data_IF_190367068704
#
_entry.id   IF_190367068704
#
_cell.length_a   1.000
_cell.length_b   1.000
_cell.length_c   1.000
_cell.angle_alpha   90.00
_cell.angle_beta   90.00
_cell.angle_gamma   90.00
#
_symmetry.space_group_name_H-M   'P 1'
#
loop_
_entity.id
_entity.type
_entity.pdbx_description
1 polymer ?
#
# COMPACT_ATOMS: atom_id res chain seq x y z
N UNK A 1 -2.75 17.54 1.44
CA UNK A 1 -4.11 16.94 0.71
C UNK A 1 -4.87 17.87 -0.12
N UNK A 2 -4.45 18.57 -0.57
CA UNK A 2 -5.29 20.29 -1.14
C UNK A 2 -5.37 20.08 -2.43
N UNK A 3 -4.78 18.89 -3.50
CA UNK A 3 -5.30 19.21 -5.13
C UNK A 3 -6.31 18.33 -5.60
N UNK A 4 -7.07 17.47 -4.43
CA UNK A 4 -8.35 16.33 -4.70
C UNK A 4 -8.88 17.55 -5.72
N UNK A 5 -9.79 18.17 -5.91
CA UNK A 5 -10.67 19.10 -6.24
C UNK A 5 -9.82 19.41 -8.19
N UNK A 6 -9.04 19.46 -8.64
CA UNK A 6 -8.14 19.59 -9.51
C UNK A 6 -8.51 18.55 -10.34
N UNK A 7 -7.67 17.48 -9.82
CA UNK A 7 -7.04 16.21 -10.39
C UNK A 7 -7.85 15.54 -10.75
N UNK A 8 -9.18 15.42 -9.38
CA UNK A 8 -10.65 15.05 -9.95
C UNK A 8 -11.44 15.75 -10.99
N UNK A 9 -10.87 17.26 -11.49
CA UNK A 9 -11.33 17.66 -12.68
C UNK A 9 -11.01 16.99 -13.96
N UNK A 10 -9.46 16.94 -13.81
CA UNK A 10 -8.77 16.79 -15.26
C UNK A 10 -9.14 15.38 -15.34
N UNK A 11 -9.30 14.22 -14.34
CA UNK A 11 -9.69 12.93 -14.66
C UNK A 11 -11.31 12.54 -15.08
N UNK A 12 -11.85 13.66 -14.34
CA UNK A 12 -13.50 13.43 -15.09
C UNK A 12 -13.62 14.24 -16.81
N UNK A 13 -12.40 15.20 -16.98
CA UNK A 13 -12.29 15.75 -18.46
C UNK A 13 -11.44 14.16 -19.29
N UNK A 14 -10.44 13.94 -18.57
CA UNK A 14 -9.89 12.79 -19.73
C UNK A 14 -11.08 12.15 -19.72
N UNK A 15 -11.94 11.36 -18.58
CA UNK A 15 -12.66 10.01 -19.03
C UNK A 15 -13.93 10.68 -20.07
N UNK A 16 -14.47 11.65 -19.43
CA UNK A 16 -15.53 12.18 -20.73
C UNK A 16 -14.53 12.36 -22.24
N UNK A 17 -13.75 12.53 -21.75
CA UNK A 17 -12.81 12.73 -23.26
C UNK A 17 -12.73 11.18 -24.59
N UNK A 18 -12.25 10.25 -23.33
CA UNK A 18 -12.28 8.78 -23.62
C UNK A 18 -13.12 8.80 -24.12
N UNK A 19 -14.45 8.32 -23.16
CA UNK A 19 -16.08 7.82 -23.55
C UNK A 19 -16.85 8.40 -24.98
N UNK A 20 -15.98 9.84 -25.26
CA UNK A 20 -16.62 10.47 -26.18
C UNK A 20 -16.22 10.38 -27.57
N UNK A 21 -15.07 9.41 -27.77
CA UNK A 21 -14.18 9.20 -28.65
C UNK A 21 -14.31 7.74 -29.36
N UNK A 22 -14.40 6.92 -28.25
CA UNK A 22 -14.39 5.60 -28.14
C UNK A 22 -15.40 4.55 -27.62
N UNK A 23 -16.76 5.41 -27.37
CA UNK A 23 -17.88 5.13 -26.10
C UNK A 23 -18.68 5.00 -27.54
N UNK A 24 -19.77 4.13 -27.71
CA UNK A 24 -21.25 4.01 -28.18
C UNK A 24 -22.17 4.44 -27.47
N UNK A 25 -23.47 4.10 -27.89
CA UNK A 25 -24.82 4.41 -26.91
C UNK A 25 -24.84 2.77 -26.38
N UNK A 26 -24.57 1.34 -26.72
CA UNK A 26 -24.03 0.58 -26.02
C UNK A 26 -22.75 0.14 -25.25
N UNK A 27 -21.82 0.90 -25.33
CA UNK A 27 -20.80 0.49 -24.84
C UNK A 27 -19.90 2.14 -24.08
N UNK A 28 -19.68 2.17 -22.66
CA UNK A 28 -19.19 2.83 -22.33
C UNK A 28 -17.79 2.62 -21.71
N UNK A 29 -16.54 2.97 -22.53
CA UNK A 29 -15.31 1.91 -21.97
C UNK A 29 -14.66 2.21 -20.82
N UNK A 30 -14.95 3.78 -20.03
CA UNK A 30 -14.39 3.82 -19.01
C UNK A 30 -15.25 4.27 -18.16
N UNK A 31 -15.54 3.56 -16.60
CA UNK A 31 -16.31 3.67 -15.80
C UNK A 31 -15.24 4.07 -14.66
N UNK A 32 -16.00 5.64 -14.42
CA UNK A 32 -15.41 6.11 -13.03
C UNK A 32 -16.11 6.53 -11.80
N UNK A 33 -16.02 5.94 -10.80
CA UNK A 33 -16.25 5.67 -9.47
C UNK A 33 -15.61 6.72 -8.40
N UNK A 34 -16.13 7.73 -8.42
CA UNK A 34 -15.35 8.85 -7.18
C UNK A 34 -16.11 8.76 -5.73
N UNK A 35 -16.67 7.51 -5.56
CA UNK A 35 -16.94 7.59 -4.02
C UNK A 35 -16.32 6.22 -3.60
N UNK A 36 -16.66 6.36 -1.95
CA UNK A 36 -16.40 4.79 -0.90
C UNK A 36 -17.59 3.46 -1.27
N UNK A 37 -17.00 2.55 -2.19
CA UNK A 37 -18.01 0.87 -2.50
C UNK A 37 -18.10 0.27 -1.50
N UNK A 38 -19.21 -0.25 -1.07
CA UNK A 38 -19.26 -1.56 0.08
C UNK A 38 -18.36 -2.12 -0.35
N UNK A 39 -18.12 -3.08 0.48
CA UNK A 39 -17.30 -4.29 0.76
C UNK A 39 -17.53 -5.37 -0.15
N UNK A 40 -18.92 -5.88 -0.29
CA UNK A 40 -19.41 -7.07 -1.27
C UNK A 40 -19.66 -6.68 -2.49
N UNK A 41 -19.82 -5.22 -2.56
CA UNK A 41 -19.47 -4.48 -3.92
C UNK A 41 -18.26 -5.19 -4.40
N UNK A 42 -17.13 -4.67 -3.82
CA UNK A 42 -15.64 -4.20 -4.06
C UNK A 42 -15.30 -5.58 -4.03
N UNK A 43 -15.67 -6.24 -3.28
CA UNK A 43 -14.56 -7.78 -3.87
C UNK A 43 -15.48 -8.71 -4.96
N UNK A 44 -17.10 -8.14 -5.54
CA UNK A 44 -17.65 -8.91 -6.55
C UNK A 44 -16.69 -8.30 -7.54
N UNK A 45 -16.32 -6.98 -7.81
CA UNK A 45 -15.82 -6.45 -8.82
C UNK A 45 -14.54 -7.08 -9.29
N UNK A 46 -13.92 -7.15 -7.58
CA UNK A 46 -12.54 -7.66 -8.10
C UNK A 46 -12.44 -9.56 -8.38
N UNK A 47 -13.72 -10.03 -8.12
CA UNK A 47 -13.67 -11.17 -8.34
C UNK A 47 -14.18 -11.69 -9.74
N UNK A 48 -14.59 -10.69 -10.61
CA UNK A 48 -15.20 -10.69 -11.92
C UNK A 48 -14.15 -10.13 -12.85
N UNK A 49 -13.44 -9.01 -12.72
CA UNK A 49 -12.42 -8.71 -13.47
C UNK A 49 -11.27 -9.67 -13.82
N UNK A 50 -11.31 -9.30 -15.31
CA UNK A 50 -10.21 -9.96 -16.30
C UNK A 50 -8.77 -9.55 -16.39
N UNK A 51 -8.26 -8.71 -15.17
CA UNK A 51 -7.07 -7.91 -15.02
C UNK A 51 -7.43 -6.67 -13.72
N UNK A 52 -6.60 -6.90 -12.81
CA UNK A 52 -5.90 -5.77 -12.11
C UNK A 52 -4.80 -4.70 -12.23
N UNK A 53 -5.21 -3.73 -12.41
CA UNK A 53 -4.14 -2.87 -12.57
C UNK A 53 -3.73 -1.80 -11.31
N UNK A 54 -2.76 -2.06 -10.48
CA UNK A 54 -2.73 -1.02 -9.38
C UNK A 54 -1.20 -0.38 -9.82
N UNK A 55 -1.35 1.21 -9.92
CA UNK A 55 0.06 1.75 -9.90
C UNK A 55 0.26 3.10 -9.16
N UNK A 56 0.42 2.95 -7.73
CA UNK A 56 0.61 3.97 -7.21
C UNK A 56 1.95 4.20 -7.72
N UNK A 57 2.47 5.61 -7.64
CA UNK A 57 3.94 6.24 -7.39
C UNK A 57 4.61 5.67 -5.95
N UNK A 58 4.20 5.67 -4.43
CA UNK A 58 4.82 5.39 -3.75
C UNK A 58 3.18 5.00 -2.97
N UNK A 59 3.47 3.41 -2.30
CA UNK A 59 3.04 2.69 -1.57
C UNK A 59 3.32 1.82 -1.17
N UNK A 60 3.58 1.52 0.66
CA UNK A 60 4.37 0.44 1.27
C UNK A 60 3.81 -0.81 1.08
N UNK A 61 2.14 -0.70 1.65
CA UNK A 61 1.64 -2.24 1.82
C UNK A 61 0.16 -2.09 1.34
N UNK A 62 0.15 -2.75 -0.06
CA UNK A 62 -1.17 -2.29 -0.80
C UNK A 62 -2.21 -3.65 -0.40
N UNK A 63 -2.64 -3.37 0.37
CA UNK A 63 -3.68 -4.35 0.34
C UNK A 63 -4.78 -4.81 -0.36
N UNK A 64 -5.52 -4.06 -1.74
CA UNK A 64 -6.16 -3.94 -2.26
C UNK A 64 -5.62 -5.66 -3.68
N UNK A 65 -4.03 -4.94 -3.66
CA UNK A 65 -3.54 -6.19 -5.19
C UNK A 65 -3.57 -7.37 -3.99
N UNK A 66 -3.58 -7.66 -2.43
CA UNK A 66 -3.93 -9.10 -2.02
C UNK A 66 -4.85 -9.30 -1.72
N UNK A 67 -5.95 -8.79 -1.31
CA UNK A 67 -7.36 -8.28 -1.92
C UNK A 67 -7.74 -9.32 -3.14
N UNK A 68 -6.90 -8.71 -4.30
CA UNK A 68 -7.42 -9.30 -5.54
C UNK A 68 -7.23 -10.50 -5.72
N UNK A 69 -5.87 -10.90 -5.06
CA UNK A 69 -5.28 -12.58 -5.57
C UNK A 69 -6.17 -13.64 -4.56
N UNK A 70 -6.92 -12.93 -3.29
CA UNK A 70 -7.61 -14.26 -2.57
C UNK A 70 -9.27 -13.85 -3.50
N UNK A 71 -9.69 -12.69 -4.26
CA UNK A 71 -10.89 -12.72 -4.77
C UNK A 71 -10.79 -13.58 -5.87
N UNK A 72 -9.55 -13.60 -6.49
CA UNK A 72 -9.61 -14.56 -7.92
C UNK A 72 -9.41 -15.95 -7.88
N UNK A 73 -9.05 -16.14 -6.55
CA UNK A 73 -9.19 -17.97 -5.80
C UNK A 73 -10.21 -18.41 -7.01
N UNK A 74 -11.04 -18.50 -6.75
CA UNK A 74 -12.66 -19.45 -7.12
C UNK A 74 -12.76 -18.81 -8.15
N UNK A 75 -12.13 -17.51 -8.82
CA UNK A 75 -12.73 -17.34 -10.19
C UNK A 75 -11.84 -17.93 -11.59
N UNK A 76 -11.17 -16.57 -12.22
CA UNK A 76 -10.78 -16.41 -13.29
C UNK A 76 -9.22 -16.39 -13.36
N UNK A 77 -8.27 -16.19 -12.07
CA UNK A 77 -7.42 -16.43 -11.75
C UNK A 77 -6.40 -15.61 -12.70
N UNK A 78 -7.28 -14.55 -12.52
CA UNK A 78 -6.87 -13.30 -13.51
C UNK A 78 -5.58 -12.69 -12.92
N UNK A 79 -4.67 -11.93 -14.57
CA UNK A 79 -3.15 -11.59 -13.74
C UNK A 79 -3.49 -9.83 -13.06
N UNK A 80 -2.52 -9.91 -12.59
CA UNK A 80 -2.46 -8.60 -11.55
C UNK A 80 -1.03 -7.87 -12.27
N UNK A 81 -1.35 -6.71 -12.56
CA UNK A 81 -0.13 -5.49 -12.89
C UNK A 81 -0.42 -4.48 -11.58
N UNK A 82 1.21 -4.49 -11.36
CA UNK A 82 1.77 -3.98 -10.58
C UNK A 82 3.04 -2.65 -10.38
N UNK A 83 2.91 -2.00 -9.97
CA UNK A 83 3.75 -0.22 -9.61
C UNK A 83 5.07 -1.14 -9.58
N UNK A 84 6.13 -1.24 -9.64
CA UNK A 84 7.52 -1.67 -9.42
C UNK A 84 8.17 -0.43 -7.69
N UNK A 85 7.04 0.80 -7.59
CA UNK A 85 7.37 1.61 -7.01
C UNK A 85 6.67 0.99 -5.43
N UNK A 86 6.04 -0.02 -5.22
CA UNK A 86 5.08 -0.99 -4.15
C UNK A 86 6.54 -1.65 -3.61
N UNK A 87 6.21 -1.40 -2.21
CA UNK A 87 7.04 -2.47 -1.36
C UNK A 87 6.44 -3.32 -1.29
N UNK A 88 5.77 -4.02 -1.80
CA UNK A 88 5.00 -5.10 -1.74
C UNK A 88 5.03 -5.58 -3.14
N UNK A 89 5.71 -5.08 -3.89
CA UNK A 89 5.84 -5.77 -5.23
C UNK A 89 7.36 -6.84 -5.22
N UNK A 90 8.40 -6.78 -4.48
CA UNK A 90 9.22 -7.59 -4.15
C UNK A 90 8.81 -8.68 -4.09
N UNK A 91 7.77 -8.50 -2.81
CA UNK A 91 6.65 -10.35 -2.25
C UNK A 91 5.99 -11.12 -3.49
N UNK A 92 5.34 -9.82 -4.50
CA UNK A 92 4.39 -10.44 -5.75
C UNK A 92 5.15 -10.29 -7.02
N UNK A 93 6.67 -11.33 -6.82
CA UNK A 93 7.23 -11.50 -8.29
C UNK A 93 6.15 -12.01 -9.37
N UNK A 94 5.60 -12.60 -9.25
CA UNK A 94 4.69 -12.95 -10.14
C UNK A 94 3.55 -12.37 -11.01
N UNK A 95 3.58 -10.75 -10.11
CA UNK A 95 2.54 -10.04 -11.10
C UNK A 95 3.68 -9.44 -12.04
N UNK A 96 3.36 -8.63 -12.69
CA UNK A 96 3.28 -8.10 -14.03
C UNK A 96 3.66 -6.54 -13.39
N UNK A 97 5.10 -6.28 -13.56
CA UNK A 97 5.54 -5.40 -12.63
C UNK A 97 5.98 -4.23 -13.82
N UNK A 98 5.44 -2.76 -13.57
CA UNK A 98 5.77 -1.55 -14.50
C UNK A 98 6.14 -0.60 -13.77
N UNK A 99 6.77 0.21 -14.88
CA UNK A 99 7.07 1.65 -14.23
C UNK A 99 5.70 2.21 -14.47
N UNK A 100 4.78 2.93 -13.58
CA UNK A 100 3.71 4.32 -14.07
C UNK A 100 4.01 5.24 -14.94
N UNK A 101 5.33 6.01 -14.99
CA UNK A 101 5.48 6.95 -16.22
C UNK A 101 5.98 6.48 -17.39
N UNK A 102 5.53 5.10 -17.65
CA UNK A 102 5.79 4.08 -18.88
C UNK A 102 4.59 3.92 -19.16
N UNK A 103 4.38 4.82 -19.72
CA UNK A 103 2.41 4.62 -20.71
C UNK A 103 2.49 3.34 -21.46
N UNK A 104 3.74 3.18 -22.03
CA UNK A 104 3.78 2.14 -23.34
C UNK A 104 4.12 0.70 -22.62
N UNK A 105 4.60 0.92 -21.32
CA UNK A 105 5.19 -0.29 -20.29
C UNK A 105 3.93 -1.10 -19.79
N UNK A 106 3.32 0.19 -19.60
CA UNK A 106 1.88 -0.17 -18.84
C UNK A 106 0.50 -0.52 -19.72
N UNK A 107 0.59 0.02 -21.01
CA UNK A 107 0.04 -1.02 -22.18
C UNK A 107 0.01 -2.16 -22.57
N UNK A 108 1.37 -2.36 -22.39
CA UNK A 108 2.34 -3.80 -23.20
C UNK A 108 1.60 -4.51 -22.07
N UNK A 109 1.95 -4.39 -20.47
CA UNK A 109 1.48 -5.45 -19.48
C UNK A 109 0.21 -5.48 -19.30
N UNK A 110 -0.90 -4.42 -19.91
CA UNK A 110 -2.20 -4.61 -19.95
C UNK A 110 -1.88 -5.90 -21.08
N UNK A 111 -2.05 -5.51 -21.88
CA UNK A 111 -2.11 -6.44 -23.24
C UNK A 111 -1.57 -7.83 -23.26
N UNK A 112 -0.24 -8.00 -22.65
CA UNK A 112 0.27 -9.31 -21.99
C UNK A 112 -0.89 -9.75 -21.19
N UNK A 113 -1.37 -9.24 -20.18
CA UNK A 113 -2.10 -9.68 -18.81
C UNK A 113 -3.58 -10.35 -19.57
N UNK A 114 -4.05 -9.50 -21.11
CA UNK A 114 -5.22 -9.92 -21.17
C UNK A 114 -5.23 -11.28 -22.29
N UNK A 115 -3.98 -11.56 -23.05
CA UNK A 115 -3.74 -12.37 -23.78
C UNK A 115 -2.91 -13.84 -23.40
N UNK A 116 -2.40 -13.58 -21.97
CA UNK A 116 -2.00 -14.71 -21.27
C UNK A 116 -2.79 -16.02 -21.09
N UNK A 117 -1.92 -17.38 -20.95
CA UNK A 117 -2.75 -18.00 -21.15
C UNK A 117 -3.32 -18.97 -20.20
N UNK A 118 -4.11 -19.47 -20.16
CA UNK A 118 -5.08 -19.69 -18.80
C UNK A 118 -4.25 -20.12 -17.74
N UNK A 119 -3.27 -21.44 -18.66
CA UNK A 119 -2.47 -21.90 -17.83
C UNK A 119 -1.02 -21.14 -16.84
N UNK A 120 -0.51 -20.08 -17.66
CA UNK A 120 0.21 -19.20 -17.20
C UNK A 120 -0.14 -18.48 -15.59
N UNK A 121 -1.63 -18.31 -16.18
CA UNK A 121 -2.76 -17.22 -15.25
C UNK A 121 -2.87 -17.73 -13.79
N UNK A 122 -2.96 -19.28 -14.67
CA UNK A 122 -3.02 -20.44 -12.78
C UNK A 122 -1.83 -20.10 -12.34
N UNK A 123 -0.64 -20.58 -13.10
CA UNK A 123 0.56 -20.92 -12.16
C UNK A 123 0.61 -19.82 -11.30
N UNK A 124 1.00 -18.72 -11.77
CA UNK A 124 1.18 -17.12 -11.48
C UNK A 124 0.43 -16.91 -10.53
N UNK A 125 -1.05 -16.87 -10.30
CA UNK A 125 -2.10 -16.89 -9.36
C UNK A 125 -1.77 -17.89 -8.36
N UNK A 126 -1.23 -19.21 -8.25
CA UNK A 126 -1.22 -19.93 -7.56
C UNK A 126 0.64 -19.83 -6.34
N UNK A 127 0.97 -19.23 -7.17
CA UNK A 127 2.34 -18.70 -6.28
C UNK A 127 2.03 -17.26 -5.56
N UNK A 128 1.45 -16.20 -6.01
CA UNK A 128 0.88 -15.19 -5.48
C UNK A 128 -0.32 -15.77 -4.14
N UNK A 129 -1.11 -16.53 -4.76
CA UNK A 129 -1.93 -16.89 -3.43
C UNK A 129 -1.28 -17.71 -2.49
N UNK A 130 -0.26 -18.61 -2.50
CA UNK A 130 0.72 -18.79 -1.40
C UNK A 130 1.23 -17.95 -0.31
N UNK A 131 2.28 -16.62 -1.49
CA UNK A 131 2.49 -16.01 -0.43
C UNK A 131 1.63 -14.84 0.04
N UNK A 132 0.81 -14.65 0.16
CA UNK A 132 -0.19 -13.88 0.81
C UNK A 132 -1.39 -14.37 1.57
N UNK A 133 -1.29 -15.64 1.38
CA UNK A 133 -1.73 -16.76 2.68
C UNK A 133 -0.80 -16.92 3.69
N UNK A 134 0.79 -16.94 3.61
CA UNK A 134 1.47 -16.83 4.55
C UNK A 134 2.09 -15.88 4.92
N UNK A 135 1.95 -14.40 4.80
CA UNK A 135 1.60 -13.10 5.00
C UNK A 135 0.96 -12.58 5.55
N UNK A 136 0.28 -13.35 6.34
CA UNK A 136 -1.22 -12.76 7.37
C UNK A 136 -0.78 -12.25 8.22
N UNK A 137 -1.48 -11.30 9.07
CA UNK A 137 -1.54 -10.01 10.13
C UNK A 137 -0.67 -11.10 11.51
N UNK A 138 -1.67 -12.15 11.36
CA UNK A 138 -0.97 -13.09 12.23
C UNK A 138 0.66 -13.79 12.81
N UNK A 139 0.37 -14.06 11.04
CA UNK A 139 2.30 -14.58 10.82
C UNK A 139 2.94 -13.12 11.34
N UNK A 140 2.74 -12.43 10.84
CA UNK A 140 3.64 -11.15 10.93
C UNK A 140 3.86 -10.50 12.28
N UNK A 141 2.87 -10.53 13.23
CA UNK A 141 2.95 -10.18 14.69
C UNK A 141 3.51 -11.54 15.26
N UNK A 142 3.18 -12.85 15.12
CA UNK A 142 4.14 -13.90 15.43
C UNK A 142 5.81 -13.83 15.25
N UNK A 143 5.63 -13.02 14.16
CA UNK A 143 7.30 -12.80 13.85
C UNK A 143 7.78 -12.10 14.37
N UNK A 144 7.63 -11.03 14.54
CA UNK A 144 8.07 -9.60 15.50
C UNK A 144 8.03 -10.06 17.14
N UNK A 145 6.95 -10.99 17.69
CA UNK A 145 7.28 -11.76 19.03
C UNK A 145 8.21 -12.25 19.17
N UNK A 146 8.55 -12.95 17.89
CA UNK A 146 9.61 -13.93 18.10
C UNK A 146 11.31 -13.20 17.75
N UNK A 147 11.07 -12.70 16.93
CA UNK A 147 12.04 -11.63 16.52
C UNK A 147 12.50 -10.52 18.14
N UNK A 148 11.35 -9.98 18.84
CA UNK A 148 11.95 -9.11 20.21
C UNK A 148 12.26 -10.10 21.35
N UNK A 149 11.42 -11.62 21.08
CA UNK A 149 12.00 -12.48 22.58
C UNK A 149 13.48 -13.03 22.29
N UNK A 150 14.31 -13.08 20.73
CA UNK A 150 15.05 -13.42 20.66
C UNK A 150 16.20 -12.42 20.96
N UNK A 151 15.96 -10.90 20.88
CA UNK A 151 16.84 -9.69 21.18
C UNK A 151 16.82 -9.73 22.19
N UNK A 152 15.71 -10.15 23.27
CA UNK A 152 15.49 -9.53 25.14
C UNK A 152 16.13 -10.64 25.63
N UNK A 153 16.87 -12.34 25.22
CA UNK A 153 17.11 -13.02 25.97
C UNK A 153 15.89 -13.33 26.79
N UNK A 154 15.88 -14.95 27.04
CA UNK A 154 14.43 -15.31 28.15
C UNK A 154 14.78 -14.94 29.21
N UNK A 155 15.92 -14.51 29.84
CA UNK A 155 15.86 -14.01 31.03
C UNK A 155 15.57 -12.85 31.70
N UNK A 156 15.82 -11.76 30.58
CA UNK A 156 15.28 -10.42 30.61
C UNK A 156 13.68 -10.21 30.40
N UNK A 157 13.33 -10.36 29.66
CA UNK A 157 11.80 -10.35 29.69
C UNK A 157 11.09 -10.01 30.83
N UNK A 158 11.53 -10.95 32.25
CA UNK A 158 10.57 -10.00 33.55
C UNK A 158 10.97 -9.04 34.24
N UNK A 159 12.36 -8.42 33.52
CA UNK A 159 13.08 -7.26 34.21
C UNK A 159 13.05 -5.91 33.46
N UNK A 160 12.50 -5.75 32.27
CA UNK A 160 12.45 -4.65 31.80
C UNK A 160 10.85 -3.90 31.49
N UNK A 161 10.21 -3.78 32.66
CA UNK A 161 9.19 -2.71 32.44
C UNK A 161 9.78 -1.44 31.55
N UNK A 162 9.36 -1.23 30.22
CA UNK A 162 9.53 0.11 30.26
C UNK A 162 9.27 1.19 30.88
N UNK A 163 10.09 1.59 31.89
CA UNK A 163 10.16 2.63 33.05
C UNK A 163 9.18 4.26 32.23
N UNK A 164 7.96 4.19 33.26
CA UNK A 164 7.52 5.22 32.54
C UNK A 164 7.95 6.44 32.80
N UNK A 165 7.69 7.12 31.18
CA UNK A 165 8.84 8.39 31.11
C UNK A 165 7.81 9.93 31.67
N UNK A 166 8.78 10.26 33.06
CA UNK A 166 8.21 11.34 33.65
C UNK A 166 8.46 12.92 33.01
N UNK A 167 7.75 13.70 32.70
CA UNK A 167 7.55 14.62 31.86
C UNK A 167 8.27 15.75 32.34
N UNK A 168 8.73 15.96 33.63
CA UNK A 168 9.92 16.31 34.15
C UNK A 168 11.26 15.79 33.58
N UNK A 169 11.85 15.00 33.50
CA UNK A 169 12.67 14.13 33.11
C UNK A 169 12.96 13.95 31.78
N UNK A 170 11.92 14.30 31.12
CA UNK A 170 11.92 14.54 30.08
C UNK A 170 12.73 15.70 28.98
N UNK A 171 11.65 16.86 30.06
CA UNK A 171 12.44 17.78 29.63
C UNK A 171 13.82 18.57 30.44
N UNK A 172 14.14 18.03 31.76
CA UNK A 172 15.53 17.95 31.93
C UNK A 172 16.84 17.46 31.14
N UNK A 173 16.30 16.48 30.73
CA UNK A 173 17.27 15.54 29.42
C UNK A 173 17.94 16.50 28.19
N UNK A 174 16.29 16.82 27.93
CA UNK A 174 16.06 18.04 26.59
C UNK A 174 17.13 19.16 26.55
N UNK A 175 16.93 19.71 28.05
CA UNK A 175 17.73 21.05 27.80
C UNK A 175 19.44 21.16 28.62
N UNK A 176 19.55 19.59 28.83
CA UNK A 176 21.13 19.37 29.25
C UNK A 176 21.83 18.75 28.01
N UNK A 177 20.90 18.39 26.98
CA UNK A 177 21.26 17.88 26.27
C UNK A 177 22.04 18.50 24.60
N UNK A 178 23.40 18.41 24.46
CA UNK A 178 24.35 18.79 23.35
C UNK A 178 23.85 19.16 21.93
N UNK A 179 23.45 17.77 21.43
CA UNK A 179 22.93 16.83 21.11
C UNK A 179 21.41 16.26 20.96
N UNK A 180 20.75 16.45 20.04
CA UNK A 180 19.37 15.63 19.88
C UNK A 180 19.36 15.06 18.73
N UNK A 181 18.85 13.94 18.85
CA UNK A 181 17.87 12.36 17.67
C UNK A 181 16.58 12.69 18.11
N UNK A 182 15.50 13.13 17.17
CA UNK A 182 14.04 12.52 17.43
C UNK A 182 14.03 11.57 16.21
N UNK A 183 13.33 10.66 16.60
CA UNK A 183 12.19 9.54 16.12
C UNK A 183 11.48 9.64 15.46
N UNK A 184 10.26 9.86 14.71
CA UNK A 184 8.80 10.22 14.67
C UNK A 184 8.46 9.01 13.63
N UNK A 185 7.59 8.04 14.18
CA UNK A 185 6.90 6.95 13.11
C UNK A 185 5.65 8.02 12.76
N UNK A 186 5.52 7.81 11.10
CA UNK A 186 4.59 8.78 10.50
C UNK A 186 2.90 8.33 10.71
N UNK A 187 3.23 6.65 10.94
CA UNK A 187 1.76 6.26 10.86
C UNK A 187 1.25 5.97 12.38
N UNK A 188 1.86 6.12 13.06
CA UNK A 188 1.12 6.18 14.63
C UNK A 188 0.72 7.72 15.23
N UNK A 189 1.49 8.40 14.79
CA UNK A 189 1.49 9.90 14.80
C UNK A 189 0.15 10.58 14.07
N UNK A 190 -0.52 9.99 13.13
CA UNK A 190 -1.29 10.51 12.32
C UNK A 190 -2.83 9.64 12.58
N UNK A 191 -2.68 9.22 13.59
CA UNK A 191 -4.00 8.60 14.46
C UNK A 191 -4.83 9.45 15.51
N UNK A 192 -5.77 10.15 14.14
CA UNK A 192 -6.88 11.44 14.50
C UNK A 192 -7.26 11.11 15.75
N UNK A 193 -7.02 11.83 16.79
CA UNK A 193 -7.43 12.63 17.76
C UNK A 193 -8.22 14.25 16.79
N UNK A 194 -9.26 14.38 16.51
CA UNK A 194 -9.96 15.64 16.47
C UNK A 194 -9.21 16.93 17.32
N UNK A 195 -8.03 17.64 16.17
CA UNK A 195 -7.45 18.59 17.09
C UNK A 195 -5.78 18.67 16.24
N UNK A 196 -5.95 19.06 15.05
CA UNK A 196 -4.89 19.62 14.20
C UNK A 196 -3.50 19.74 14.91
N UNK A 197 -2.46 19.07 14.71
CA UNK A 197 -1.14 19.36 14.37
C UNK A 197 -0.51 18.46 13.53
N UNK A 198 -0.76 18.60 11.96
CA UNK A 198 -0.20 18.19 10.77
C UNK A 198 1.70 18.35 11.33
N UNK A 199 2.28 17.56 11.43
CA UNK A 199 4.20 17.18 11.30
C UNK A 199 3.85 16.44 9.99
N UNK A 200 4.38 16.75 9.45
CA UNK A 200 5.24 16.18 8.10
C UNK A 200 6.54 17.06 8.07
N UNK A 201 7.73 16.13 8.73
CA UNK A 201 9.03 17.17 8.40
C UNK A 201 9.80 15.51 9.52
N UNK A 202 10.59 15.04 8.24
CA UNK A 202 11.71 14.18 8.76
C UNK A 202 12.83 15.52 8.56
N UNK A 203 13.35 15.77 9.39
CA UNK A 203 14.26 16.88 10.10
C UNK A 203 15.37 16.56 11.10
N UNK A 204 16.11 16.02 10.55
CA UNK A 204 17.57 15.84 10.54
C UNK A 204 18.16 16.90 11.28
N UNK A 205 17.85 17.58 11.88
CA UNK A 205 18.12 18.92 12.55
C UNK A 205 19.32 18.65 13.62
N UNK A 206 20.68 19.02 12.89
CA UNK A 206 21.53 18.77 13.97
C UNK A 206 21.84 20.42 14.29
N UNK A 207 20.87 20.88 15.15
CA UNK A 207 21.26 22.25 15.62
C UNK A 207 22.05 22.43 17.16
N UNK A 208 23.52 23.48 16.25
CA UNK A 208 24.44 23.84 17.26
C UNK A 208 23.95 24.60 18.52
N UNK A 209 23.07 24.74 19.84
CA UNK A 209 22.68 25.57 20.49
C UNK A 209 23.95 26.79 21.00
N UNK A 210 23.68 27.60 20.80
CA UNK A 210 24.91 29.13 21.05
C UNK A 210 25.90 28.94 22.25
#
# INVERSE_FOLDING_TARGET
>A
MTDSPKLERQVSELVAHINGEYGSLDFIPVHHYHQTIKKDEFYALLSIADLALITPLRDGMNTTSMEFVIAQEKSKKSPLVLSEFMGISNNMSEALQINPWSLGEVATAINRGLTMSPEEKTQRHDKMYKVVNLHTSHSWAANLVKMLLKQMGLENVMARQTPFMEKNKLEDFYLKAKKRLFLFDYDVSSTQRKGSVNFSCFTLSTTRAP
#
